data_IF_755207052485
#
_entry.id   IF_755207052485
#
_cell.length_a   1.000
_cell.length_b   1.000
_cell.length_c   1.000
_cell.angle_alpha   90.00
_cell.angle_beta   90.00
_cell.angle_gamma   90.00
#
_symmetry.space_group_name_H-M   'P 1'
#
loop_
_entity.id
_entity.type
_entity.pdbx_description
1 polymer ?
#
# COMPACT_ATOMS: atom_id res chain seq x y z
N UNK A 1 -6.91 -13.31 27.99
CA UNK A 1 -6.84 -13.51 26.35
C UNK A 1 -7.99 -12.61 25.65
N UNK A 2 -8.53 -11.78 25.08
CA UNK A 2 -9.53 -11.24 24.47
C UNK A 2 -10.36 -12.46 23.78
N UNK A 3 -11.56 -12.68 23.82
CA UNK A 3 -12.52 -13.80 23.37
C UNK A 3 -12.12 -13.30 21.86
N UNK A 4 -11.36 -14.12 20.62
CA UNK A 4 -11.57 -13.63 19.22
C UNK A 4 -13.21 -14.03 18.74
N UNK A 5 -14.13 -13.85 18.04
CA UNK A 5 -15.33 -14.19 17.51
C UNK A 5 -15.02 -13.66 15.94
N UNK A 6 -14.87 -14.92 15.20
CA UNK A 6 -14.72 -14.77 13.56
C UNK A 6 -16.32 -14.82 13.57
N UNK A 7 -16.66 -13.96 12.13
CA UNK A 7 -17.99 -14.02 11.47
C UNK A 7 -17.84 -13.52 9.81
N UNK A 8 -17.36 -15.01 9.14
CA UNK A 8 -17.33 -14.64 7.63
C UNK A 8 -18.46 -14.59 6.89
N UNK A 9 -18.43 -12.88 6.25
CA UNK A 9 -19.74 -12.52 5.29
C UNK A 9 -19.29 -12.36 4.05
N UNK A 10 -19.98 -13.27 3.16
CA UNK A 10 -20.02 -13.31 1.59
C UNK A 10 -20.78 -12.34 1.15
N UNK A 11 -19.92 -11.61 0.75
CA UNK A 11 -21.09 -10.00 -0.38
C UNK A 11 -21.37 -11.15 -1.76
N UNK A 12 -22.45 -10.56 -2.02
CA UNK A 12 -22.96 -11.15 -3.13
C UNK A 12 -22.88 -10.43 -4.63
N UNK A 13 -21.72 -10.72 -6.03
CA UNK A 13 -21.93 -9.85 -7.05
C UNK A 13 -20.57 -9.12 -7.15
N UNK A 14 -19.64 -9.68 -8.14
CA UNK A 14 -18.48 -9.21 -8.54
C UNK A 14 -17.56 -10.48 -7.34
N UNK A 15 -16.16 -10.24 -8.09
CA UNK A 15 -15.03 -11.14 -7.17
C UNK A 15 -15.14 -10.89 -5.81
N UNK A 16 -15.81 -12.13 -4.79
CA UNK A 16 -15.94 -11.81 -3.25
C UNK A 16 -14.76 -11.18 -2.67
N UNK A 17 -15.04 -9.98 -2.26
CA UNK A 17 -13.77 -9.76 -1.06
C UNK A 17 -13.59 -10.46 0.13
N UNK A 18 -12.81 -10.64 0.14
CA UNK A 18 -12.44 -11.66 1.67
C UNK A 18 -12.12 -10.67 2.88
N UNK A 19 -13.61 -10.65 3.07
CA UNK A 19 -13.62 -10.14 3.99
C UNK A 19 -14.26 -11.09 5.66
N UNK A 20 -13.30 -10.47 6.63
CA UNK A 20 -13.39 -11.37 7.88
C UNK A 20 -13.57 -9.56 8.90
N UNK A 21 -14.57 -10.45 9.70
CA UNK A 21 -15.12 -9.26 11.07
C UNK A 21 -14.62 -10.11 12.10
N UNK A 22 -13.68 -9.74 12.80
CA UNK A 22 -13.40 -9.77 13.85
C UNK A 22 -13.37 -8.91 15.10
N UNK A 23 -13.91 -9.39 16.58
CA UNK A 23 -13.89 -8.87 17.72
C UNK A 23 -13.13 -8.68 17.94
N UNK A 24 -12.17 -8.02 18.70
CA UNK A 24 -11.41 -7.27 19.69
C UNK A 24 -11.75 -6.62 20.87
N UNK A 25 -11.81 -7.17 21.88
CA UNK A 25 -12.52 -6.78 23.31
C UNK A 25 -13.88 -5.90 22.80
N UNK A 26 -13.79 -4.32 22.71
CA UNK A 26 -14.87 -3.57 22.28
C UNK A 26 -14.70 -2.73 21.27
N UNK A 27 -13.57 -3.46 20.54
CA UNK A 27 -13.40 -2.74 19.02
C UNK A 27 -13.98 -3.99 18.19
N UNK A 28 -14.43 -3.45 16.69
CA UNK A 28 -14.68 -4.14 15.60
C UNK A 28 -13.64 -4.21 14.58
N UNK A 29 -13.42 -5.31 13.74
CA UNK A 29 -12.11 -4.84 13.20
C UNK A 29 -12.58 -5.54 11.83
N UNK A 30 -13.06 -4.89 10.71
CA UNK A 30 -12.85 -5.53 9.79
C UNK A 30 -11.52 -6.10 8.90
N UNK A 31 -10.77 -7.09 8.27
CA UNK A 31 -10.13 -7.61 7.82
C UNK A 31 -10.61 -7.85 6.27
N UNK A 32 -9.88 -7.12 5.78
CA UNK A 32 -10.26 -7.30 3.97
C UNK A 32 -8.87 -7.32 2.91
N UNK A 33 -9.05 -8.80 2.68
CA UNK A 33 -8.04 -9.53 1.92
C UNK A 33 -7.88 -8.65 0.85
N UNK A 34 -7.01 -7.87 0.16
CA UNK A 34 -6.41 -7.61 -0.92
C UNK A 34 -5.53 -7.97 -1.81
N UNK A 35 -5.49 -8.20 -3.27
CA UNK A 35 -4.63 -8.83 -4.37
C UNK A 35 -3.62 -7.37 -5.01
N UNK A 36 -2.68 -7.91 -4.58
CA UNK A 36 -1.80 -7.07 -4.78
C UNK A 36 -1.77 -6.64 -6.60
N UNK A 37 -1.56 -5.71 -7.55
CA UNK A 37 -2.38 -5.58 -8.57
C UNK A 37 -3.49 -5.82 -8.88
N UNK A 38 -4.38 -5.53 -8.42
CA UNK A 38 -6.12 -5.92 -8.33
C UNK A 38 -6.68 -4.48 -8.82
N UNK A 39 -7.81 -4.29 -9.63
CA UNK A 39 -8.69 -2.89 -9.59
C UNK A 39 -9.33 -3.30 -9.03
N UNK A 40 -10.45 -4.73 -8.87
CA UNK A 40 -11.50 -4.98 -7.84
C UNK A 40 -10.72 -4.62 -6.68
N UNK A 41 -9.80 -5.20 -5.93
CA UNK A 41 -9.11 -5.26 -4.51
C UNK A 41 -9.30 -3.28 -4.57
N UNK A 42 -8.98 -2.68 -5.18
CA UNK A 42 -8.81 -0.94 -4.80
C UNK A 42 -10.30 -0.36 -4.58
N UNK A 43 -11.00 -0.69 -5.83
CA UNK A 43 -12.73 -0.89 -6.08
C UNK A 43 -12.97 -1.01 -4.52
N UNK A 44 -13.28 -2.29 -4.18
CA UNK A 44 -13.63 -2.72 -2.80
C UNK A 44 -12.86 -1.96 -1.79
N UNK A 45 -11.80 -1.56 -1.56
CA UNK A 45 -11.66 -0.47 -0.76
C UNK A 45 -12.07 0.28 -0.46
N UNK A 46 -12.59 1.56 -1.79
CA UNK A 46 -12.95 2.70 -1.61
C UNK A 46 -14.70 2.41 -1.46
N UNK A 47 -15.51 1.60 -1.86
CA UNK A 47 -16.46 1.55 -1.42
C UNK A 47 -16.91 1.02 -0.11
N UNK A 48 -15.65 0.36 0.63
CA UNK A 48 -15.74 -0.24 1.84
C UNK A 48 -15.31 1.15 2.77
N UNK A 49 -14.67 2.53 2.56
CA UNK A 49 -14.42 3.51 3.45
C UNK A 49 -15.59 4.45 2.92
N UNK A 50 -16.04 4.56 1.72
CA UNK A 50 -17.31 5.42 1.05
C UNK A 50 -18.56 4.66 2.51
N UNK A 51 -18.61 3.75 2.65
CA UNK A 51 -19.69 3.54 3.79
C UNK A 51 -19.82 4.48 5.11
N UNK A 52 -18.54 4.67 5.46
CA UNK A 52 -18.52 5.81 6.89
C UNK A 52 -18.36 4.91 7.51
N UNK A 53 -18.45 3.77 7.56
CA UNK A 53 -18.95 2.76 8.88
C UNK A 53 -17.54 2.85 10.05
N UNK A 54 -16.49 3.13 9.54
CA UNK A 54 -15.06 2.94 10.27
C UNK A 54 -14.65 3.94 11.08
N UNK A 55 -13.86 4.00 11.95
CA UNK A 55 -13.13 5.31 12.38
C UNK A 55 -11.99 5.40 12.57
N UNK A 56 -11.15 4.47 11.86
CA UNK A 56 -9.53 4.24 11.48
C UNK A 56 -9.23 3.15 10.52
N UNK A 57 -8.19 3.35 9.65
CA UNK A 57 -7.80 2.67 8.69
C UNK A 57 -5.97 2.16 9.05
N UNK A 58 -5.87 1.02 9.22
CA UNK A 58 -4.97 -0.27 9.21
C UNK A 58 -4.40 -0.49 8.20
N UNK A 59 -3.55 -0.27 7.30
CA UNK A 59 -2.59 -0.69 6.02
C UNK A 59 -1.34 -1.56 6.62
N UNK A 60 -1.56 -2.35 5.67
CA UNK A 60 -0.45 -3.32 5.89
C UNK A 60 1.14 -2.75 5.25
N UNK A 61 1.84 -1.71 5.41
CA UNK A 61 2.63 -0.87 5.09
C UNK A 61 3.75 -0.10 6.10
N UNK A 62 4.94 0.13 6.03
CA UNK A 62 5.77 -0.10 6.98
C UNK A 62 5.94 1.89 6.06
N UNK A 63 6.21 2.69 7.13
CA UNK A 63 6.90 4.09 7.38
C UNK A 63 7.36 4.92 6.09
N UNK A 64 8.72 3.56 5.73
CA UNK A 64 9.23 4.03 4.35
C UNK A 64 8.66 3.94 3.06
N UNK A 65 7.85 2.67 3.47
CA UNK A 65 7.17 2.68 1.82
C UNK A 65 5.52 3.65 1.45
N UNK A 66 5.28 4.10 2.96
CA UNK A 66 4.21 5.24 3.38
C UNK A 66 4.88 5.81 2.42
N UNK A 67 6.01 6.99 3.19
CA UNK A 67 6.28 7.96 2.49
C UNK A 67 6.57 7.96 1.21
N UNK A 68 7.05 6.38 0.99
CA UNK A 68 7.29 6.16 -0.73
C UNK A 68 6.03 6.75 -1.40
N UNK A 69 4.90 6.26 -0.86
CA UNK A 69 3.32 6.27 -1.76
C UNK A 69 3.16 6.81 -1.96
N UNK A 70 3.10 8.65 -0.59
CA UNK A 70 2.60 9.38 -1.10
C UNK A 70 3.55 10.37 -1.19
N UNK A 71 4.73 10.46 -1.57
CA UNK A 71 5.79 11.41 -1.64
C UNK A 71 6.48 11.00 -3.08
N UNK A 72 6.14 10.48 -3.55
CA UNK A 72 7.00 9.88 -5.17
C UNK A 72 7.95 10.97 -5.31
N UNK A 73 7.50 11.81 -5.46
CA UNK A 73 8.97 13.10 -6.20
C UNK A 73 9.68 13.54 -4.89
N UNK A 74 9.69 13.03 -3.72
CA UNK A 74 10.81 13.55 -2.46
C UNK A 74 11.97 12.23 -2.62
N UNK A 75 11.55 11.04 -3.07
CA UNK A 75 12.50 9.97 -3.84
C UNK A 75 13.59 9.97 -4.77
N UNK A 76 12.33 10.65 -5.61
CA UNK A 76 12.96 10.90 -7.28
C UNK A 76 14.36 12.54 -7.05
N UNK A 77 13.73 13.84 -5.92
CA UNK A 77 14.03 14.32 -5.93
C UNK A 77 16.28 14.15 -5.01
N UNK A 78 15.63 13.49 -4.21
CA UNK A 78 16.93 13.07 -3.33
C UNK A 78 18.09 12.70 -4.75
N UNK A 79 17.46 11.57 -5.21
CA UNK A 79 18.39 10.60 -6.15
C UNK A 79 18.69 11.48 -6.93
N UNK A 80 18.00 12.21 -7.65
CA UNK A 80 18.09 13.14 -8.82
C UNK A 80 19.59 14.20 -7.95
N UNK A 81 19.65 15.01 -6.81
CA UNK A 81 20.41 15.87 -6.51
C UNK A 81 21.85 14.81 -5.69
N UNK A 82 21.72 13.97 -5.64
CA UNK A 82 22.76 12.91 -4.98
C UNK A 82 23.51 13.01 -6.81
N UNK A 83 22.78 12.28 -7.34
CA UNK A 83 23.38 11.68 -8.93
C UNK A 83 23.65 13.06 -10.06
N UNK A 84 23.48 14.19 -9.85
CA UNK A 84 24.16 15.39 -10.35
C UNK A 84 25.31 16.23 -9.64
N UNK A 85 25.07 15.77 -8.14
CA UNK A 85 26.44 16.56 -7.89
C UNK A 85 27.72 15.47 -7.99
N UNK A 86 27.44 14.28 -8.44
CA UNK A 86 28.24 13.45 -8.96
C UNK A 86 28.69 13.50 -10.33
N UNK A 87 28.42 14.58 -11.14
CA UNK A 87 28.33 14.84 -12.57
C UNK A 87 27.95 14.00 -13.57
N UNK A 88 26.77 12.86 -13.19
CA UNK A 88 26.37 11.76 -13.91
C UNK A 88 24.55 12.19 -14.53
N UNK A 89 25.14 13.67 -15.11
CA UNK A 89 23.54 14.02 -15.89
C UNK A 89 22.99 13.61 -16.90
N UNK A 90 23.89 12.84 -17.72
CA UNK A 90 23.84 12.24 -18.77
C UNK A 90 22.98 10.61 -18.95
N UNK A 91 23.39 10.46 -17.61
CA UNK A 91 22.72 8.68 -16.65
C UNK A 91 21.73 9.04 -16.29
N UNK A 92 21.33 10.20 -15.47
CA UNK A 92 19.96 10.72 -15.05
C UNK A 92 18.78 10.61 -15.50
N UNK A 93 19.45 11.44 -17.23
CA UNK A 93 18.27 11.74 -18.41
C UNK A 93 17.73 10.51 -18.94
N UNK A 94 18.76 9.01 -19.01
CA UNK A 94 18.73 8.02 -18.94
C UNK A 94 17.55 7.19 -18.28
N UNK A 95 18.16 7.63 -17.41
CA UNK A 95 17.02 6.89 -16.17
C UNK A 95 15.61 7.32 -15.47
N UNK A 96 15.58 8.29 -16.04
CA UNK A 96 14.25 9.47 -15.95
C UNK A 96 13.27 9.38 -17.39
N UNK A 97 14.04 9.02 -18.19
CA UNK A 97 13.07 8.21 -19.70
C UNK A 97 13.16 7.18 -19.58
N UNK A 98 13.40 6.18 -18.87
CA UNK A 98 13.68 4.82 -18.66
C UNK A 98 12.35 4.40 -17.76
N UNK A 99 12.49 5.26 -16.81
CA UNK A 99 11.45 5.19 -15.80
C UNK A 99 9.77 5.80 -16.16
N UNK A 100 10.10 6.70 -17.10
CA UNK A 100 9.07 7.50 -17.57
C UNK A 100 8.48 5.88 -18.94
N UNK A 101 8.83 5.60 -19.19
CA UNK A 101 8.43 4.32 -20.17
C UNK A 101 8.21 3.18 -19.49
N UNK A 102 9.10 2.79 -18.31
CA UNK A 102 8.14 1.67 -17.28
C UNK A 102 6.79 2.16 -16.92
N UNK A 103 6.75 3.14 -16.49
CA UNK A 103 5.80 3.74 -15.70
C UNK A 103 4.32 3.62 -17.33
N UNK A 104 4.94 4.21 -18.14
CA UNK A 104 3.66 4.36 -19.66
C UNK A 104 3.57 2.87 -19.47
N UNK A 105 4.29 1.67 -19.78
CA UNK A 105 4.17 0.70 -19.94
C UNK A 105 3.46 0.17 -18.65
N UNK A 106 3.59 0.11 -17.21
CA UNK A 106 2.83 -0.29 -16.13
C UNK A 106 1.46 0.24 -16.33
N UNK A 107 0.89 1.44 -16.99
CA UNK A 107 -0.06 2.35 -16.93
C UNK A 107 -0.84 1.20 -18.39
N UNK A 108 -0.16 0.54 -19.15
CA UNK A 108 -0.98 -0.08 -20.38
C UNK A 108 -1.26 -1.39 -19.56
N UNK A 109 -0.48 -1.84 -18.46
CA UNK A 109 -1.25 -3.35 -18.37
C UNK A 109 -2.37 -2.81 -17.06
N UNK A 110 -3.24 -1.71 -16.93
CA UNK A 110 -3.90 -1.19 -16.37
C UNK A 110 -4.20 -1.44 -14.77
N UNK A 111 -3.35 -1.74 -13.98
CA UNK A 111 -2.80 -1.15 -12.26
C UNK A 111 -1.97 -1.43 -12.01
N UNK A 112 -1.56 -0.13 -11.40
CA UNK A 112 0.00 0.11 -10.93
C UNK A 112 0.13 -0.40 -9.53
N UNK A 113 1.02 -1.42 -8.95
CA UNK A 113 1.32 -2.17 -7.81
C UNK A 113 0.95 -0.74 -6.61
N UNK A 114 -0.01 -2.15 -5.72
CA UNK A 114 -0.16 -0.79 -4.09
C UNK A 114 -1.35 0.08 -4.60
N UNK A 115 -1.98 0.24 -5.94
CA UNK A 115 -3.25 0.87 -6.00
C UNK A 115 -4.24 0.61 -4.68
N UNK A 116 -4.45 -0.44 -4.31
CA UNK A 116 -5.61 -0.83 -3.63
C UNK A 116 -4.82 0.34 -1.87
N UNK A 117 -3.67 -0.23 -1.88
CA UNK A 117 -2.79 1.27 -0.73
C UNK A 117 -2.98 2.23 -0.51
N UNK A 118 -2.99 2.76 -1.99
CA UNK A 118 -3.27 4.25 -2.93
C UNK A 118 -4.27 4.67 -2.24
N UNK A 119 -5.64 3.96 -3.06
CA UNK A 119 -6.91 4.25 -2.30
C UNK A 119 -7.32 4.06 -0.80
N UNK A 120 -6.28 3.49 0.02
CA UNK A 120 -6.91 2.95 1.13
C UNK A 120 -6.52 4.54 2.15
N UNK A 121 -5.62 5.10 2.19
CA UNK A 121 -4.53 6.34 2.54
C UNK A 121 -5.33 7.25 1.50
N UNK A 122 -5.46 7.75 0.44
CA UNK A 122 -6.48 8.85 0.23
C UNK A 122 -7.83 8.92 0.38
N UNK A 123 -8.01 7.88 0.43
CA UNK A 123 -9.65 7.89 1.15
C UNK A 123 -9.63 7.97 2.38
N UNK A 124 -9.14 7.53 3.26
CA UNK A 124 -9.15 7.80 4.77
C UNK A 124 -8.44 9.24 4.91
N UNK A 125 -7.93 9.82 4.17
CA UNK A 125 -7.47 11.27 4.66
C UNK A 125 -8.50 12.32 3.93
N UNK A 126 -9.04 11.96 2.68
CA UNK A 126 -10.47 12.93 2.18
C UNK A 126 -11.88 12.27 3.18
N UNK A 127 -11.95 11.16 4.51
CA UNK A 127 -12.33 11.15 5.43
C UNK A 127 -12.38 11.64 6.59
N UNK A 128 -10.78 11.95 6.72
CA UNK A 128 -10.52 12.31 8.11
C UNK A 128 -10.51 11.24 9.24
N UNK A 129 -9.97 10.56 8.39
CA UNK A 129 -9.61 8.78 8.98
C UNK A 129 -8.67 9.01 9.68
N UNK A 130 -7.72 8.63 10.76
CA UNK A 130 -6.42 7.98 11.01
C UNK A 130 -6.16 6.71 10.33
N UNK A 131 -4.99 6.93 9.81
CA UNK A 131 -4.15 5.86 8.83
C UNK A 131 -2.95 5.34 10.13
N UNK A 132 -3.05 4.12 10.39
CA UNK A 132 -1.96 3.25 11.14
C UNK A 132 -1.24 2.22 10.50
N UNK A 133 0.12 2.37 10.17
CA UNK A 133 0.72 1.85 9.27
C UNK A 133 1.07 0.16 10.21
N UNK A 134 0.87 -0.95 9.80
CA UNK A 134 0.92 -2.11 10.68
C UNK A 134 2.24 -2.98 10.48
N UNK A 135 2.43 -2.50 9.09
CA UNK A 135 3.77 -3.46 8.75
C UNK A 135 5.28 -2.72 9.34
N UNK A 136 6.60 -3.75 9.88
CA UNK A 136 7.66 -3.59 9.96
C UNK A 136 8.10 -3.21 8.70
N UNK A 137 9.41 -2.32 9.03
CA UNK A 137 10.21 -1.64 8.12
C UNK A 137 10.74 -2.67 6.96
N UNK A 138 11.02 -2.84 5.76
CA UNK A 138 11.19 -3.30 4.81
C UNK A 138 12.50 -3.74 5.11
N UNK A 139 13.15 -3.06 5.30
CA UNK A 139 14.99 -3.00 5.39
C UNK A 139 14.87 -4.46 6.89
N UNK A 140 14.12 -4.28 8.39
CA UNK A 140 14.67 -5.21 8.68
C UNK A 140 14.24 -6.28 8.43
N UNK A 141 13.09 -6.84 7.25
CA UNK A 141 12.27 -8.16 7.25
C UNK A 141 14.02 -8.53 6.09
N UNK A 142 14.52 -7.63 5.14
CA UNK A 142 15.22 -8.13 4.09
C UNK A 142 16.51 -8.59 5.26
N UNK A 143 17.02 -7.91 5.99
CA UNK A 143 18.36 -8.09 6.73
C UNK A 143 17.78 -9.42 7.37
N UNK A 144 16.79 -9.54 8.21
CA UNK A 144 16.12 -10.70 8.72
C UNK A 144 16.81 -12.42 7.27
N UNK A 145 15.80 -11.89 6.54
CA UNK A 145 15.87 -13.33 5.09
C UNK A 145 17.34 -13.13 4.92
N UNK A 146 18.00 -12.29 4.76
CA UNK A 146 19.80 -12.51 4.17
C UNK A 146 20.39 -12.87 4.87
N UNK A 147 20.31 -13.14 6.73
CA UNK A 147 20.66 -13.93 7.52
C UNK A 147 20.10 -15.40 7.91
N UNK A 148 19.22 -15.32 7.28
CA UNK A 148 18.40 -16.91 7.24
C UNK A 148 19.07 -17.52 6.09
N UNK A 149 19.20 -16.83 4.91
CA UNK A 149 19.68 -17.38 3.49
C UNK A 149 21.43 -17.51 4.05
N UNK A 150 22.38 -17.21 4.60
CA UNK A 150 23.55 -17.25 4.43
C UNK A 150 23.87 -18.37 5.05
N UNK A 151 24.05 -19.55 4.44
CA UNK A 151 24.53 -20.52 4.40
C UNK A 151 26.18 -20.84 4.74
#
# INVERSE_FOLDING_TARGET
MPEVEDRTARAAGDTPALVHEVRVADTSVTLLGTAHVSRSSAEQVAKALDSKDYQAVAVELCASRFDALTHPERLAELDLMQVVRQGKASMVMANLAMAAYQQRLGEQLGIEPGAEMRVAVTQADAHGLPILLIDREIGVTLKRTAHSLSW
#
